data_IF_835321356387
#
_entry.id   IF_835321356387
#
_cell.length_a   1.000
_cell.length_b   1.000
_cell.length_c   1.000
_cell.angle_alpha   90.00
_cell.angle_beta   90.00
_cell.angle_gamma   90.00
#
_symmetry.space_group_name_H-M   'P 1'
#
loop_
_entity.id
_entity.type
_entity.pdbx_description
1 polymer ?
#
# COMPACT_ATOMS: atom_id res chain seq x y z
N UNK A 1 9.32 11.56 17.61
CA UNK A 1 9.76 11.00 18.68
C UNK A 1 11.50 10.47 18.63
N UNK A 2 12.48 10.13 19.39
CA UNK A 2 13.53 9.42 19.43
C UNK A 2 13.65 8.52 19.84
N UNK A 3 13.60 7.18 18.93
CA UNK A 3 13.34 6.34 19.51
C UNK A 3 14.42 4.99 19.08
N UNK A 4 15.32 4.31 19.58
CA UNK A 4 16.16 3.05 19.40
C UNK A 4 15.65 1.99 19.03
N UNK A 5 15.82 1.46 18.07
CA UNK A 5 15.28 0.48 17.26
C UNK A 5 16.40 -0.17 16.69
N UNK A 6 16.35 -1.93 16.85
CA UNK A 6 16.80 -3.09 15.90
C UNK A 6 16.30 -2.70 14.54
N UNK A 7 17.38 -2.46 13.70
CA UNK A 7 16.95 -2.76 11.96
C UNK A 7 17.71 -4.11 11.74
N UNK A 8 17.20 -4.84 11.05
CA UNK A 8 17.47 -5.51 10.27
C UNK A 8 18.67 -4.89 8.71
N UNK A 9 19.80 -4.45 9.04
CA UNK A 9 20.18 -3.92 7.86
C UNK A 9 20.12 -4.44 6.58
N UNK A 10 19.86 -5.93 6.15
CA UNK A 10 19.77 -6.80 4.77
C UNK A 10 18.32 -5.74 4.60
N UNK A 11 17.69 -6.21 5.23
CA UNK A 11 15.97 -5.32 4.79
C UNK A 11 15.86 -3.24 4.75
N UNK A 12 17.21 -3.29 4.86
CA UNK A 12 17.25 -1.57 5.00
C UNK A 12 17.62 -1.52 3.56
N UNK A 13 18.89 -1.88 3.39
CA UNK A 13 19.32 -1.80 1.79
C UNK A 13 18.53 -2.50 0.96
N UNK A 14 17.57 -3.82 1.04
CA UNK A 14 16.87 -3.96 0.05
C UNK A 14 15.38 -2.63 0.00
N UNK A 15 15.56 -2.04 1.30
CA UNK A 15 13.99 -1.12 1.23
C UNK A 15 14.82 -0.10 0.30
N UNK A 16 16.11 0.20 0.73
CA UNK A 16 16.51 1.34 -0.30
C UNK A 16 17.10 1.35 -1.43
N UNK A 17 17.22 0.34 -2.15
CA UNK A 17 16.43 -0.45 -3.41
C UNK A 17 15.64 -0.01 -4.39
N UNK A 18 14.57 -0.23 -3.74
CA UNK A 18 13.12 0.16 -4.56
C UNK A 18 13.05 1.57 -3.69
N UNK A 19 13.12 2.55 -3.01
CA UNK A 19 13.42 3.75 -2.40
C UNK A 19 13.73 4.90 -3.46
N UNK A 20 13.41 5.43 -4.50
CA UNK A 20 14.35 6.22 -5.63
C UNK A 20 14.49 7.65 -4.65
N UNK A 21 13.95 8.18 -4.25
CA UNK A 21 13.80 9.50 -3.57
C UNK A 21 13.96 9.39 -1.70
N UNK A 22 14.52 8.25 -1.62
CA UNK A 22 15.40 8.25 0.37
C UNK A 22 16.00 8.21 0.05
N UNK A 23 16.79 9.28 1.02
CA UNK A 23 18.50 9.43 1.72
C UNK A 23 18.63 9.43 2.49
N UNK A 24 17.64 8.88 3.84
CA UNK A 24 17.88 8.85 4.76
C UNK A 24 17.20 8.23 6.18
N UNK A 25 18.28 6.92 6.93
CA UNK A 25 17.37 5.75 7.30
C UNK A 25 15.85 6.19 8.07
N UNK A 26 16.02 7.52 8.58
CA UNK A 26 14.77 8.21 8.87
C UNK A 26 13.83 8.45 7.89
N UNK A 27 13.33 8.91 6.91
CA UNK A 27 12.39 8.80 5.64
C UNK A 27 11.88 7.47 5.50
N UNK A 28 13.15 7.01 5.44
CA UNK A 28 12.35 5.23 4.70
C UNK A 28 11.51 4.92 6.22
N UNK A 29 12.17 4.92 7.40
CA UNK A 29 11.28 4.48 8.29
C UNK A 29 10.42 5.10 8.22
N UNK A 30 10.36 6.45 8.13
CA UNK A 30 8.82 7.13 8.09
C UNK A 30 7.72 6.77 7.11
N UNK A 31 8.23 6.69 5.71
CA UNK A 31 7.25 6.37 4.69
C UNK A 31 6.85 4.75 4.67
N UNK A 32 7.75 4.21 5.37
CA UNK A 32 7.24 2.44 5.39
C UNK A 32 6.66 2.61 6.41
N UNK A 33 6.01 3.11 7.82
CA UNK A 33 5.10 3.06 8.34
C UNK A 33 3.97 4.05 8.06
N UNK A 34 4.07 4.86 6.53
CA UNK A 34 2.57 5.58 6.71
C UNK A 34 2.22 4.80 5.39
N UNK A 35 2.99 3.91 4.66
CA UNK A 35 2.27 2.95 3.70
C UNK A 35 1.90 1.96 4.50
N UNK A 36 2.60 1.50 5.80
CA UNK A 36 1.77 0.34 6.76
C UNK A 36 0.45 0.93 6.90
N UNK A 37 0.74 2.21 7.46
CA UNK A 37 -0.91 2.46 8.42
C UNK A 37 -2.05 2.32 6.91
N UNK A 38 -1.71 3.19 5.67
CA UNK A 38 -2.21 3.44 4.46
C UNK A 38 -3.13 1.67 3.99
N UNK A 39 -2.17 0.82 3.98
CA UNK A 39 -2.46 -0.21 3.22
C UNK A 39 -3.17 -0.92 4.40
N UNK A 40 -3.15 -0.85 5.69
CA UNK A 40 -4.30 -1.55 6.61
C UNK A 40 -5.15 -0.97 6.64
N UNK A 41 -5.48 0.44 6.49
CA UNK A 41 -6.55 1.73 6.50
C UNK A 41 -7.84 1.70 5.47
N UNK A 42 -6.79 0.79 4.22
CA UNK A 42 -7.39 0.74 3.16
C UNK A 42 -8.65 -0.58 3.62
N UNK A 43 -9.65 -0.20 4.47
CA UNK A 43 -10.88 -0.83 4.74
C UNK A 43 -11.13 -2.07 3.68
N UNK A 44 -10.99 -2.78 4.23
CA UNK A 44 -11.46 -4.11 3.27
C UNK A 44 -12.99 -3.69 2.30
N UNK A 45 -12.38 -4.22 1.05
CA UNK A 45 -13.31 -3.93 -0.01
C UNK A 45 -14.59 -4.72 0.01
N UNK A 46 -14.51 -5.83 0.95
CA UNK A 46 -15.83 -6.55 1.61
C UNK A 46 -16.87 -5.80 2.62
N UNK A 47 -15.95 -4.58 2.94
CA UNK A 47 -16.91 -3.46 4.28
C UNK A 47 -18.15 -2.72 2.75
N UNK A 48 -17.65 -2.74 1.68
CA UNK A 48 -18.40 -2.14 0.84
C UNK A 48 -19.43 -2.73 0.06
N UNK A 49 -19.00 -4.22 0.09
CA UNK A 49 -20.27 -4.74 -0.31
C UNK A 49 -21.49 -5.08 0.36
N UNK A 50 -22.58 -4.44 -0.51
CA UNK A 50 -24.06 -3.99 -0.33
C UNK A 50 -24.21 -2.53 0.03
N UNK A 51 -23.09 -2.07 0.06
CA UNK A 51 -23.13 -0.21 0.29
C UNK A 51 -23.20 0.65 -1.10
N UNK A 52 -22.65 -0.23 -1.98
CA UNK A 52 -22.39 0.02 -3.45
C UNK A 52 -23.35 -0.54 -4.23
N UNK A 53 -24.21 0.33 -4.85
CA UNK A 53 -25.13 0.24 -6.17
C UNK A 53 -24.02 0.21 -7.71
N UNK A 54 -23.82 -0.88 -8.12
CA UNK A 54 -23.54 -0.80 -9.40
C UNK A 54 -24.48 0.07 -10.52
N UNK A 55 -23.81 0.62 -11.54
CA UNK A 55 -24.67 1.39 -12.84
C UNK A 55 -25.12 0.34 -13.28
N UNK A 56 -26.68 0.65 -13.65
CA UNK A 56 -27.30 -0.75 -14.35
C UNK A 56 -26.79 -0.88 -15.71
N UNK A 57 -26.06 -0.65 -16.44
CA UNK A 57 -25.43 -0.41 -17.81
C UNK A 57 -24.44 -0.87 -17.40
N UNK A 58 -23.49 -1.60 -16.78
CA UNK A 58 -22.22 -2.13 -16.05
C UNK A 58 -22.03 -3.05 -16.06
N UNK A 59 -21.93 -3.85 -17.20
CA UNK A 59 -21.41 -5.12 -17.35
C UNK A 59 -19.91 -5.17 -17.69
N UNK A 60 -19.37 -5.35 -16.40
CA UNK A 60 -17.82 -6.42 -15.83
C UNK A 60 -17.85 -7.25 -17.34
N UNK A 61 -18.33 -8.42 -17.74
CA UNK A 61 -18.27 -9.65 -18.88
C UNK A 61 -17.81 -9.26 -20.25
N UNK A 62 -18.31 -7.53 -20.52
CA UNK A 62 -18.09 -7.11 -21.58
C UNK A 62 -16.60 -6.88 -21.90
N UNK A 63 -15.95 -6.97 -20.72
CA UNK A 63 -14.31 -6.33 -20.73
C UNK A 63 -13.51 -7.48 -20.40
N UNK A 64 -14.34 -8.61 -20.79
CA UNK A 64 -13.45 -10.07 -20.06
C UNK A 64 -13.65 -10.89 -21.72
N UNK A 65 -14.43 -10.71 -22.65
CA UNK A 65 -14.47 -11.02 -24.17
C UNK A 65 -13.65 -10.67 -24.92
N UNK A 66 -12.87 -9.56 -24.67
CA UNK A 66 -11.76 -9.63 -25.85
C UNK A 66 -10.62 -9.72 -25.39
N UNK A 67 -10.03 -11.33 -25.49
CA UNK A 67 -9.24 -11.92 -26.05
C UNK A 67 -9.49 -12.80 -27.36
#
# INVERSE_FOLDING_TARGET
>A
MRTNIVLNDELVEEAFKYSTNITTKKELVETALQEYVNNRKRKNLKDLRGKIQFRDDYDYKSMREKK
#
